data_IF_422266598955
#
_entry.id   IF_422266598955
#
_cell.length_a   1.000
_cell.length_b   1.000
_cell.length_c   1.000
_cell.angle_alpha   90.00
_cell.angle_beta   90.00
_cell.angle_gamma   90.00
#
_symmetry.space_group_name_H-M   'P 1'
#
loop_
_entity.id
_entity.type
_entity.pdbx_description
1 polymer ?
#
# COMPACT_ATOMS: atom_id res chain seq x y z
N UNK A 1 -0.85 24.49 16.06
CA UNK A 1 -1.38 22.57 14.90
C UNK A 1 -1.37 21.15 16.37
N UNK A 2 -3.01 21.71 17.12
CA UNK A 2 -2.93 20.58 18.07
C UNK A 2 -3.28 19.12 17.41
N UNK A 3 -1.18 18.74 18.22
CA UNK A 3 -1.30 17.12 18.06
C UNK A 3 -1.98 16.37 18.51
N UNK A 4 -3.22 16.45 18.94
CA UNK A 4 -3.60 15.06 19.89
C UNK A 4 -4.97 14.38 18.69
N UNK A 5 -4.34 14.89 17.36
CA UNK A 5 -5.73 14.22 16.47
C UNK A 5 -5.32 13.17 15.80
N UNK A 6 -4.86 11.77 16.41
CA UNK A 6 -5.23 10.80 14.77
C UNK A 6 -4.29 9.56 14.67
N UNK A 7 -3.95 9.32 16.29
CA UNK A 7 -3.32 8.23 15.92
C UNK A 7 -3.61 6.96 14.80
N UNK A 8 -4.48 6.69 14.26
CA UNK A 8 -5.36 6.27 13.29
C UNK A 8 -4.27 6.33 12.09
N UNK A 9 -4.44 7.89 11.94
CA UNK A 9 -3.71 8.42 10.72
C UNK A 9 -2.09 7.85 10.80
N UNK A 10 -1.43 8.09 11.95
CA UNK A 10 -0.14 7.27 11.84
C UNK A 10 0.33 6.18 11.52
N UNK A 11 -0.80 5.31 12.23
CA UNK A 11 -0.98 4.07 12.57
C UNK A 11 -1.10 3.63 10.94
N UNK A 12 -1.94 4.34 10.10
CA UNK A 12 -2.74 4.36 8.45
C UNK A 12 -1.17 4.19 7.45
N UNK A 13 -0.58 5.37 7.91
CA UNK A 13 0.83 6.04 7.06
C UNK A 13 1.71 5.07 7.68
N UNK A 14 2.19 4.32 8.38
CA UNK A 14 2.93 3.35 8.56
C UNK A 14 2.92 2.42 8.29
N UNK A 15 1.64 1.84 8.35
CA UNK A 15 1.04 0.76 7.15
C UNK A 15 1.11 0.71 5.96
N UNK A 16 0.89 2.03 4.97
CA UNK A 16 1.40 2.19 4.27
C UNK A 16 2.85 2.01 3.47
N UNK A 17 3.61 2.55 4.55
CA UNK A 17 5.26 2.49 4.30
C UNK A 17 5.84 1.20 4.37
N UNK A 18 4.95 0.25 5.70
CA UNK A 18 5.43 -1.09 5.26
C UNK A 18 5.05 -1.48 3.95
N UNK A 19 3.81 -0.92 3.48
CA UNK A 19 3.02 -2.05 2.10
C UNK A 19 4.18 -1.26 0.61
N UNK A 20 4.68 0.06 0.85
CA UNK A 20 5.71 0.40 0.08
C UNK A 20 6.98 -0.34 0.12
N UNK A 21 7.73 -0.31 1.42
CA UNK A 21 8.78 -1.97 1.64
C UNK A 21 8.73 -3.15 0.88
N UNK A 22 7.82 -3.26 1.00
CA UNK A 22 6.97 -4.84 0.92
C UNK A 22 7.24 -4.36 -0.93
N UNK A 23 6.41 -3.92 -1.34
CA UNK A 23 6.79 -3.83 -2.96
C UNK A 23 8.06 -3.66 -3.33
N UNK A 24 9.16 -2.93 -2.69
CA UNK A 24 10.49 -2.53 -3.07
C UNK A 24 11.10 -4.24 -2.83
N UNK A 25 10.63 -4.78 -2.19
CA UNK A 25 11.37 -6.62 -1.94
C UNK A 25 11.11 -6.73 -3.13
N UNK A 26 9.09 -7.38 -3.92
CA UNK A 26 8.74 -7.70 -4.42
C UNK A 26 9.50 -7.24 -5.88
N UNK A 27 9.94 -5.94 -5.97
CA UNK A 27 10.66 -5.29 -7.20
C UNK A 27 11.89 -6.28 -7.40
N UNK A 28 12.89 -6.25 -6.42
CA UNK A 28 14.24 -7.12 -6.28
C UNK A 28 14.37 -8.39 -6.60
N UNK A 29 13.22 -8.49 -6.50
CA UNK A 29 12.81 -10.38 -6.32
C UNK A 29 12.45 -10.52 -7.60
N UNK A 30 11.87 -9.69 -8.46
CA UNK A 30 11.19 -10.09 -9.90
C UNK A 30 12.63 -9.69 -11.12
N UNK A 31 13.44 -10.34 -11.53
CA UNK A 31 14.38 -10.29 -12.31
C UNK A 31 13.65 -9.85 -13.51
N UNK A 32 13.11 -10.22 -14.27
CA UNK A 32 12.16 -10.14 -15.65
C UNK A 32 12.05 -8.56 -15.66
N UNK A 33 11.47 -8.01 -14.19
CA UNK A 33 11.09 -6.71 -14.09
C UNK A 33 12.46 -5.45 -14.39
N UNK A 34 13.34 -6.21 -13.71
CA UNK A 34 14.85 -5.38 -14.07
C UNK A 34 14.62 -4.92 -15.72
N UNK A 35 15.10 -6.47 -15.74
CA UNK A 35 15.49 -6.59 -17.55
C UNK A 35 14.77 -5.34 -19.00
N UNK A 36 13.73 -5.47 -18.35
CA UNK A 36 12.58 -4.29 -19.00
C UNK A 36 12.18 -2.81 -18.53
N UNK A 37 12.70 -2.45 -19.34
CA UNK A 37 12.89 -0.69 -18.96
C UNK A 37 11.47 0.14 -18.66
N UNK A 38 10.82 -0.59 -19.48
CA UNK A 38 9.41 0.18 -19.60
C UNK A 38 8.75 -0.19 -18.15
N UNK A 39 9.02 -1.23 -17.57
CA UNK A 39 8.38 -2.47 -16.52
C UNK A 39 9.33 -1.80 -15.18
N UNK A 40 10.15 -1.70 -15.30
CA UNK A 40 11.19 -0.70 -14.06
C UNK A 40 10.57 0.30 -14.08
N UNK A 41 10.48 1.22 -14.72
CA UNK A 41 9.89 2.58 -14.59
C UNK A 41 8.35 2.57 -14.50
N UNK A 42 7.98 1.76 -14.46
CA UNK A 42 6.07 1.77 -14.01
C UNK A 42 6.18 1.18 -12.39
N UNK A 43 7.32 0.24 -12.32
CA UNK A 43 7.36 -0.07 -10.80
C UNK A 43 7.95 0.88 -9.62
N UNK A 44 8.72 2.14 -10.42
CA UNK A 44 9.39 2.63 -9.34
C UNK A 44 8.12 3.67 -9.22
N UNK A 45 8.08 4.13 -10.85
CA UNK A 45 6.17 5.13 -10.48
C UNK A 45 5.42 4.54 -9.23
N UNK A 46 4.97 3.32 -9.12
CA UNK A 46 4.29 2.69 -8.58
C UNK A 46 4.81 3.02 -6.91
N UNK A 47 5.62 2.58 -6.66
CA UNK A 47 6.26 2.44 -5.26
C UNK A 47 6.14 3.96 -4.98
N UNK A 48 6.54 4.93 -5.62
CA UNK A 48 7.01 6.25 -5.68
C UNK A 48 5.23 6.59 -5.33
N UNK A 49 4.42 6.55 -5.66
CA UNK A 49 3.16 6.42 -5.56
C UNK A 49 2.47 6.05 -3.81
N UNK A 50 2.97 4.73 -3.99
CA UNK A 50 2.84 4.39 -2.57
C UNK A 50 3.26 5.16 -1.41
N UNK A 51 4.21 5.80 -1.40
CA UNK A 51 5.12 5.90 -0.90
C UNK A 51 4.45 7.65 -0.49
N UNK A 52 3.95 8.45 -1.60
CA UNK A 52 3.45 9.50 -1.68
C UNK A 52 2.09 9.37 -0.75
N UNK A 53 1.11 8.63 -0.70
CA UNK A 53 -0.04 8.14 -0.45
C UNK A 53 0.33 8.27 0.85
N UNK A 54 1.29 7.35 1.42
CA UNK A 54 1.59 7.49 2.86
C UNK A 54 2.04 8.92 3.66
N UNK A 55 2.66 9.44 2.98
CA UNK A 55 3.11 10.96 3.50
C UNK A 55 1.91 11.57 3.22
N UNK A 56 1.47 11.61 2.69
CA UNK A 56 -0.21 12.59 2.47
C UNK A 56 -1.03 12.07 3.83
N UNK A 57 -0.97 10.48 3.78
CA UNK A 57 -2.13 9.98 5.53
C UNK A 57 -0.97 10.91 6.52
N UNK A 58 0.21 10.90 6.56
CA UNK A 58 0.96 11.11 7.79
C UNK A 58 0.91 12.54 8.00
N UNK A 59 0.36 13.56 6.86
CA UNK A 59 -0.16 15.02 7.41
C UNK A 59 -1.34 14.95 7.40
N UNK A 60 -2.32 14.32 7.72
CA UNK A 60 -3.51 14.04 8.11
C UNK A 60 -4.40 14.68 7.30
N UNK A 61 -4.47 14.84 6.17
CA UNK A 61 -5.01 14.80 4.82
C UNK A 61 -6.46 14.00 4.89
N UNK A 62 -7.27 14.49 4.85
CA UNK A 62 -8.85 13.66 5.05
C UNK A 62 -9.34 13.16 3.95
N UNK A 63 -9.14 13.85 2.97
CA UNK A 63 -9.37 13.80 1.58
C UNK A 63 -8.31 12.07 0.76
N UNK A 64 -7.56 11.45 1.47
CA UNK A 64 -6.55 10.45 1.13
C UNK A 64 -7.05 9.51 1.26
N UNK A 65 -8.38 9.35 2.68
CA UNK A 65 -9.23 7.89 2.87
C UNK A 65 -9.74 7.39 1.50
N UNK A 66 -10.30 8.36 0.53
CA UNK A 66 -11.20 8.47 -0.49
C UNK A 66 -10.48 7.96 -1.37
N UNK A 67 -9.19 8.55 -1.76
CA UNK A 67 -7.90 8.16 -2.78
C UNK A 67 -8.26 6.54 -2.76
N UNK A 68 -7.18 6.38 -1.05
CA UNK A 68 -7.06 4.94 -0.70
C UNK A 68 -8.00 3.54 -1.50
N UNK A 69 -9.00 3.96 -1.27
CA UNK A 69 -10.55 3.38 -1.02
C UNK A 69 -10.39 3.04 -2.85
N UNK A 70 -10.46 4.00 -3.12
CA UNK A 70 -10.41 4.27 -4.90
C UNK A 70 -9.74 3.33 -5.68
N UNK A 71 -8.12 3.05 -5.06
CA UNK A 71 -7.09 2.87 -5.78
C UNK A 71 -7.27 1.70 -5.33
N UNK A 72 -7.76 1.23 -3.94
CA UNK A 72 -8.18 -0.04 -3.53
C UNK A 72 -8.96 -1.21 -4.73
N UNK A 73 -9.90 -0.34 -5.01
CA UNK A 73 -11.37 -0.98 -5.69
C UNK A 73 -10.86 -1.29 -7.01
N UNK A 74 -9.92 -0.39 -7.47
CA UNK A 74 -9.29 -0.39 -8.78
C UNK A 74 -8.35 -1.79 -9.24
N UNK A 75 -7.59 -1.92 -8.46
CA UNK A 75 -6.34 -3.04 -7.68
C UNK A 75 -7.60 -4.51 -7.77
N UNK A 76 -8.54 -4.23 -6.74
CA UNK A 76 -9.02 -5.57 -6.56
C UNK A 76 -9.72 -6.20 -7.45
N UNK A 77 -9.65 -5.28 -8.80
CA UNK A 77 -10.54 -6.14 -10.45
C UNK A 77 -9.49 -6.97 -11.13
N UNK A 78 -8.36 -6.56 -10.65
CA UNK A 78 -6.62 -7.02 -11.28
C UNK A 78 -6.12 -8.12 -10.75
N UNK A 79 -6.44 -7.85 -9.46
CA UNK A 79 -5.28 -8.62 -7.88
C UNK A 79 -5.64 -10.65 -8.31
N UNK A 80 -7.05 -10.84 -8.59
CA UNK A 80 -7.26 -12.11 -8.37
C UNK A 80 -6.64 -13.02 -10.12
N UNK A 81 -6.12 -12.57 -10.97
CA UNK A 81 -5.81 -12.92 -11.91
C UNK A 81 -4.25 -12.64 -11.79
N UNK A 82 -3.65 -12.08 -11.00
CA UNK A 82 -1.97 -11.27 -11.15
C UNK A 82 -2.06 -12.12 -10.00
N UNK A 83 -2.57 -12.52 -8.83
CA UNK A 83 -2.01 -13.24 -7.82
C UNK A 83 -2.00 -15.16 -8.20
N UNK A 84 -3.12 -15.26 -9.31
CA UNK A 84 -3.35 -16.95 -10.00
C UNK A 84 -1.59 -16.66 -10.85
N UNK A 85 -1.37 -16.25 -11.52
CA UNK A 85 0.05 -16.17 -12.07
C UNK A 85 1.36 -15.53 -11.32
N UNK A 86 1.59 -14.94 -10.58
CA UNK A 86 2.78 -15.28 -9.32
C UNK A 86 2.66 -16.29 -8.59
N UNK A 87 1.33 -16.72 -8.04
CA UNK A 87 1.49 -18.37 -7.34
C UNK A 87 2.21 -19.32 -8.41
N UNK A 88 2.14 -18.93 -9.80
CA UNK A 88 2.53 -19.91 -11.03
C UNK A 88 4.16 -19.93 -10.94
N UNK A 89 4.60 -18.95 -11.55
CA UNK A 89 5.97 -18.32 -11.65
C UNK A 89 6.76 -17.81 -10.23
N UNK A 90 6.39 -17.57 -9.71
CA UNK A 90 7.17 -16.37 -8.47
C UNK A 90 5.85 -16.64 -6.92
N UNK A 91 6.01 -17.82 -6.40
CA UNK A 91 5.41 -18.18 -5.36
C UNK A 91 5.33 -17.22 -3.91
N UNK A 92 6.59 -16.89 -4.04
CA UNK A 92 7.27 -15.71 -2.96
C UNK A 92 6.89 -14.48 -2.79
N UNK A 93 6.79 -14.10 -3.98
CA UNK A 93 6.15 -12.84 -4.70
C UNK A 93 4.86 -12.72 -4.45
N UNK A 94 4.16 -13.82 -5.19
CA UNK A 94 2.70 -13.50 -4.62
C UNK A 94 2.04 -13.56 -3.45
N UNK A 95 2.48 -14.00 -2.40
CA UNK A 95 2.66 -14.09 -0.72
C UNK A 95 2.64 -12.92 -0.17
N UNK A 96 4.31 -11.84 -0.76
CA UNK A 96 4.36 -10.54 -0.67
C UNK A 96 3.01 -10.03 -1.10
N UNK A 97 2.68 -9.54 -2.34
CA UNK A 97 1.67 -9.45 -3.01
C UNK A 97 0.13 -9.29 -2.01
N UNK A 98 0.02 -10.56 -1.58
CA UNK A 98 -1.59 -10.93 -0.85
C UNK A 98 -1.20 -10.48 0.40
N UNK A 99 -0.20 -10.14 1.25
CA UNK A 99 0.35 -9.25 2.26
C UNK A 99 0.42 -8.15 2.24
N UNK A 100 1.03 -7.45 1.09
CA UNK A 100 0.49 -6.11 0.91
C UNK A 100 -0.95 -5.51 0.69
N UNK A 101 -1.78 -6.57 0.16
CA UNK A 101 -2.63 -6.36 -0.29
C UNK A 101 -3.85 -6.40 0.90
N UNK A 102 -3.44 -7.14 1.81
CA UNK A 102 -4.31 -7.07 3.16
C UNK A 102 -3.47 -5.92 4.19
N UNK A 103 -2.10 -5.08 4.26
CA UNK A 103 -2.14 -4.47 4.89
C UNK A 103 -2.62 -2.91 4.53
N UNK A 104 -2.67 -2.71 2.97
CA UNK A 104 -3.47 -1.53 2.33
C UNK A 104 -4.80 -1.64 2.88
N UNK A 105 -5.48 -2.58 2.76
CA UNK A 105 -7.22 -2.27 3.27
C UNK A 105 -6.99 -1.75 4.73
N UNK A 106 -6.25 -2.69 5.29
CA UNK A 106 -6.23 -3.16 7.21
C UNK A 106 -5.70 -0.66 7.22
N UNK A 107 -5.21 -0.63 6.63
CA UNK A 107 -4.28 0.83 6.70
C UNK A 107 -5.76 1.66 5.75
N UNK A 108 -6.30 1.36 4.96
CA UNK A 108 -7.83 1.96 4.67
C UNK A 108 -8.79 1.80 5.77
N UNK A 109 -9.04 0.79 6.69
CA UNK A 109 -10.10 0.75 7.41
C UNK A 109 -9.64 1.94 8.78
N UNK A 110 -8.28 1.62 8.84
CA UNK A 110 -8.30 2.69 9.96
C UNK A 110 -8.11 4.39 9.67
N UNK A 111 -8.21 4.29 7.93
CA UNK A 111 -8.36 6.00 8.19
C UNK A 111 -10.52 6.45 8.20
N UNK A 112 -10.84 5.27 8.31
CA UNK A 112 -12.42 4.97 8.42
C UNK A 112 -13.19 5.51 9.55
N UNK A 113 -12.01 4.41 10.49
CA UNK A 113 -12.19 4.09 11.74
C UNK A 113 -12.54 5.51 12.98
N UNK A 114 -13.03 6.33 13.32
CA UNK A 114 -12.95 7.25 14.45
C UNK A 114 -11.62 6.98 15.41
N UNK A 115 -11.18 8.15 15.43
CA UNK A 115 -10.10 7.70 16.49
C UNK A 115 -10.42 7.54 17.85
N UNK A 116 -10.18 6.22 18.30
CA UNK A 116 -10.48 5.99 19.60
C UNK A 116 -9.80 6.54 20.36
N UNK A 117 -10.21 7.84 20.80
CA UNK A 117 -9.48 8.46 22.66
C UNK A 117 -8.81 7.27 23.28
N UNK A 118 -7.58 7.85 23.22
CA UNK A 118 -6.79 6.89 23.76
C UNK A 118 -7.01 7.86 25.26
N UNK A 119 -8.26 7.79 26.27
CA UNK A 119 -8.34 7.81 27.32
C UNK A 119 -7.30 7.12 28.50
N UNK A 120 -6.70 7.84 29.51
CA UNK A 120 -6.15 7.12 30.23
C UNK A 120 -4.52 6.70 29.78
#
# INVERSE_FOLDING_TARGET
MKTSLNTNFIKSSNLIFISAGLGSINFLLSPDILVSKKATILCVMSISLVFAVGLLIRFGISWVKFLLLFLIILGFNSLPKFIKEEFANHPFNAVITVLQSVIQIYATLLLFLKPKLKVG
#
